data_IF_094178614886
#
_entry.id   IF_094178614886
#
_cell.length_a   1.000
_cell.length_b   1.000
_cell.length_c   1.000
_cell.angle_alpha   90.00
_cell.angle_beta   90.00
_cell.angle_gamma   90.00
#
_symmetry.space_group_name_H-M   'P 1'
#
loop_
_entity.id
_entity.type
_entity.pdbx_description
1 polymer ?
#
# COMPACT_ATOMS: atom_id res chain seq x y z
N UNK A 1 -28.91 -27.16 -14.34
CA UNK A 1 -28.19 -28.88 -13.73
C UNK A 1 -28.04 -28.65 -12.25
N UNK A 2 -29.07 -29.23 -11.40
CA UNK A 2 -28.83 -29.73 -10.25
C UNK A 2 -27.32 -30.08 -9.67
N UNK A 3 -26.65 -30.65 -8.65
CA UNK A 3 -26.04 -31.33 -8.48
C UNK A 3 -25.18 -30.68 -7.02
N UNK A 4 -25.82 -30.25 -6.45
CA UNK A 4 -24.68 -30.15 -4.81
C UNK A 4 -25.52 -31.12 -3.71
N UNK A 5 -24.65 -31.89 -3.27
CA UNK A 5 -25.11 -32.88 -2.93
C UNK A 5 -25.11 -32.25 -0.90
N UNK A 6 -26.31 -32.84 -0.57
CA UNK A 6 -26.90 -32.49 0.86
C UNK A 6 -25.69 -32.21 1.74
N UNK A 7 -24.10 -32.90 1.48
CA UNK A 7 -23.23 -32.98 2.60
C UNK A 7 -22.53 -31.14 2.23
N UNK A 8 -22.17 -30.81 1.28
CA UNK A 8 -21.79 -29.64 0.91
C UNK A 8 -22.54 -28.29 1.38
N UNK A 9 -23.73 -28.26 1.67
CA UNK A 9 -24.66 -27.86 2.36
C UNK A 9 -24.82 -27.66 3.97
N UNK A 10 -24.39 -28.77 4.56
CA UNK A 10 -24.30 -28.76 6.08
C UNK A 10 -23.64 -28.56 6.44
N UNK A 11 -21.88 -28.45 5.29
CA UNK A 11 -20.50 -28.25 5.94
C UNK A 11 -20.87 -26.26 5.57
N UNK A 12 -21.60 -26.22 4.94
CA UNK A 12 -21.39 -24.65 4.97
C UNK A 12 -22.44 -23.91 6.10
N UNK A 13 -23.63 -24.75 6.37
CA UNK A 13 -24.41 -23.75 7.69
C UNK A 13 -23.55 -24.09 8.82
N UNK A 14 -22.55 -25.69 9.09
CA UNK A 14 -21.68 -25.10 10.27
C UNK A 14 -20.74 -24.15 10.35
N UNK A 15 -20.36 -23.70 9.09
CA UNK A 15 -19.36 -22.72 8.99
C UNK A 15 -20.19 -21.47 9.11
N UNK A 16 -20.98 -21.48 9.06
CA UNK A 16 -21.79 -19.80 9.22
C UNK A 16 -22.30 -19.31 10.45
N UNK A 17 -22.58 -20.92 11.52
CA UNK A 17 -23.13 -20.82 12.56
C UNK A 17 -22.09 -20.92 13.60
N UNK A 18 -20.66 -21.09 13.38
CA UNK A 18 -19.37 -21.08 14.07
C UNK A 18 -18.70 -19.33 14.16
N UNK A 19 -19.46 -19.06 12.58
CA UNK A 19 -19.09 -17.20 12.55
C UNK A 19 -20.35 -16.66 13.34
N UNK A 20 -21.42 -16.77 13.69
CA UNK A 20 -22.30 -16.38 14.42
C UNK A 20 -22.13 -16.42 15.51
N UNK A 21 -21.74 -17.45 16.28
CA UNK A 21 -21.64 -17.81 17.70
C UNK A 21 -20.38 -17.11 17.89
N UNK A 22 -19.22 -16.91 17.29
CA UNK A 22 -17.93 -16.00 17.47
C UNK A 22 -18.30 -14.41 17.62
N UNK A 23 -19.14 -14.16 16.45
CA UNK A 23 -19.88 -12.72 16.56
C UNK A 23 -20.39 -12.63 17.72
N UNK A 24 -21.11 -13.31 18.82
CA UNK A 24 -22.21 -13.10 19.47
C UNK A 24 -21.37 -13.24 20.76
N UNK A 25 -20.29 -13.57 20.69
CA UNK A 25 -19.36 -14.07 21.99
C UNK A 25 -18.41 -12.27 21.89
N UNK A 26 -17.69 -11.38 21.03
CA UNK A 26 -17.35 -10.56 20.95
C UNK A 26 -18.41 -9.17 21.44
N UNK A 27 -19.42 -9.31 21.39
CA UNK A 27 -20.37 -8.20 21.81
C UNK A 27 -21.25 -8.61 23.21
N UNK A 28 -20.95 -9.72 24.06
CA UNK A 28 -20.59 -9.74 25.34
C UNK A 28 -19.73 -9.29 25.84
N UNK A 29 -18.59 -8.93 25.75
CA UNK A 29 -17.50 -8.28 26.83
C UNK A 29 -17.28 -6.93 26.53
N UNK A 30 -17.95 -6.12 25.87
CA UNK A 30 -17.83 -4.69 26.30
C UNK A 30 -18.63 -4.06 27.36
N UNK A 31 -18.09 -4.56 28.71
CA UNK A 31 -18.78 -4.02 29.78
C UNK A 31 -17.51 -4.02 30.77
N UNK A 32 -16.30 -3.50 30.99
CA UNK A 32 -15.38 -2.86 31.57
C UNK A 32 -13.94 -2.64 30.94
N UNK A 33 -13.46 -1.84 30.96
CA UNK A 33 -12.33 -1.19 31.17
C UNK A 33 -11.95 0.22 30.76
N UNK A 34 -11.75 0.91 32.30
CA UNK A 34 -10.97 2.24 32.53
C UNK A 34 -9.88 1.64 32.79
N UNK A 35 -8.82 2.41 31.91
CA UNK A 35 -7.72 2.42 32.30
C UNK A 35 -6.79 1.35 31.59
N UNK A 36 -6.64 1.22 30.16
CA UNK A 36 -5.63 -0.08 29.87
C UNK A 36 -5.56 1.11 28.33
N UNK A 37 -3.91 2.05 28.40
CA UNK A 37 -3.97 2.52 27.09
C UNK A 37 -3.58 1.47 26.02
N UNK A 38 -4.46 1.04 25.35
CA UNK A 38 -4.31 -0.25 24.39
C UNK A 38 -3.63 -0.57 23.63
N UNK A 39 -2.65 -1.82 24.18
CA UNK A 39 -1.28 -2.16 23.49
C UNK A 39 -1.73 -2.25 22.15
N UNK A 40 -0.79 -1.79 21.17
CA UNK A 40 -0.77 -2.18 19.64
C UNK A 40 -0.96 -3.49 19.41
N UNK A 41 -2.15 -4.42 18.76
CA UNK A 41 -2.27 -4.92 17.90
C UNK A 41 -1.84 -5.28 16.40
N UNK A 42 -1.91 -4.48 15.72
CA UNK A 42 -1.15 -4.15 14.31
C UNK A 42 -0.65 -3.53 13.92
N UNK A 43 -0.08 -3.38 12.90
CA UNK A 43 0.94 -2.53 12.24
C UNK A 43 0.72 -2.69 10.38
N UNK A 44 -0.02 -1.70 10.02
CA UNK A 44 0.20 -1.57 8.90
C UNK A 44 1.18 -0.91 8.06
N UNK A 45 1.91 -1.24 7.12
CA UNK A 45 2.57 -0.30 5.98
C UNK A 45 2.35 -0.04 4.89
N UNK A 46 2.25 1.10 4.05
CA UNK A 46 2.67 1.30 2.96
C UNK A 46 3.69 1.19 1.96
N UNK A 47 3.16 0.67 1.37
CA UNK A 47 4.67 0.62 0.25
C UNK A 47 5.82 1.22 -0.47
N UNK A 48 5.54 1.89 -1.11
CA UNK A 48 5.67 2.98 -2.17
C UNK A 48 6.67 4.23 -1.30
N UNK A 49 8.01 4.46 -0.95
CA UNK A 49 8.63 5.52 -0.54
C UNK A 49 8.47 5.42 0.58
N UNK A 50 7.86 3.74 1.40
CA UNK A 50 7.89 3.46 2.80
C UNK A 50 9.09 2.32 3.11
N UNK A 51 8.86 1.30 2.70
CA UNK A 51 9.34 0.03 2.64
C UNK A 51 10.37 0.16 1.81
N UNK A 52 10.47 0.87 0.45
CA UNK A 52 12.16 1.03 -0.64
C UNK A 52 11.53 2.14 -0.45
N UNK A 53 12.54 2.66 -1.47
CA UNK A 53 13.04 4.30 -1.78
C UNK A 53 12.50 3.81 -3.64
N UNK A 54 11.20 4.12 -3.45
CA UNK A 54 10.42 4.11 -5.23
C UNK A 54 10.81 5.53 -5.86
N UNK A 55 11.12 6.56 -5.48
CA UNK A 55 11.34 7.54 -6.41
C UNK A 55 12.55 7.07 -6.66
N UNK A 56 13.66 6.86 -5.96
CA UNK A 56 14.99 6.48 -6.19
C UNK A 56 15.34 5.38 -7.53
N UNK A 57 14.30 4.10 -7.29
CA UNK A 57 13.93 3.46 -8.19
C UNK A 57 13.59 3.76 -9.65
N UNK A 58 12.25 4.25 -9.74
CA UNK A 58 11.64 5.29 -10.75
C UNK A 58 12.77 6.34 -11.41
N UNK A 59 13.73 6.95 -10.67
CA UNK A 59 14.77 7.77 -11.51
C UNK A 59 15.70 7.33 -12.38
N UNK A 60 16.51 5.81 -11.71
CA UNK A 60 17.28 4.82 -12.08
C UNK A 60 16.53 3.87 -13.47
N UNK A 61 15.08 4.10 -13.53
CA UNK A 61 14.51 3.29 -14.68
C UNK A 61 14.11 4.13 -15.81
N UNK A 62 14.03 5.36 -15.56
CA UNK A 62 13.67 6.32 -16.33
C UNK A 62 14.79 6.24 -17.72
N UNK A 63 16.13 6.72 -17.51
CA UNK A 63 17.24 6.55 -18.58
C UNK A 63 16.98 5.43 -19.69
N UNK A 64 16.33 3.71 -19.15
CA UNK A 64 16.66 2.76 -19.96
C UNK A 64 15.07 3.20 -20.55
N UNK A 65 14.00 3.36 -19.85
CA UNK A 65 12.25 3.65 -20.56
C UNK A 65 13.09 4.56 -21.76
N UNK A 66 13.60 5.97 -21.27
CA UNK A 66 13.59 6.47 -22.49
C UNK A 66 14.94 6.42 -23.83
N UNK A 67 15.75 5.13 -23.42
CA UNK A 67 16.80 4.56 -24.50
C UNK A 67 15.80 4.14 -25.24
N UNK A 68 15.03 2.68 -24.83
CA UNK A 68 14.19 1.52 -25.39
C UNK A 68 13.20 2.60 -26.45
N UNK A 69 12.42 3.78 -25.90
CA UNK A 69 11.63 4.47 -26.39
C UNK A 69 12.19 5.02 -27.56
N UNK A 70 13.20 5.86 -27.76
CA UNK A 70 13.61 6.43 -28.39
C UNK A 70 14.31 5.31 -29.74
N UNK A 71 15.31 3.89 -29.40
CA UNK A 71 15.35 3.19 -30.39
C UNK A 71 13.91 2.30 -30.82
N UNK A 72 12.85 1.70 -30.41
CA UNK A 72 11.72 0.73 -30.91
C UNK A 72 10.56 2.24 -31.52
N UNK A 73 10.37 3.17 -30.83
CA UNK A 73 9.50 4.50 -31.53
C UNK A 73 9.86 5.65 -31.62
N UNK A 74 11.01 5.67 -31.77
CA UNK A 74 11.64 7.16 -32.27
C UNK A 74 11.07 8.26 -31.42
N UNK A 75 10.82 8.42 -30.19
CA UNK A 75 10.42 8.92 -29.36
C UNK A 75 11.47 9.85 -28.90
N UNK A 76 11.77 10.91 -28.99
CA UNK A 76 12.95 11.89 -28.19
C UNK A 76 13.12 11.70 -27.12
N UNK A 77 14.15 11.40 -26.23
CA UNK A 77 14.81 10.77 -24.74
C UNK A 77 13.58 11.86 -24.01
N UNK A 78 14.20 13.45 -24.11
CA UNK A 78 13.78 14.53 -23.33
C UNK A 78 12.08 14.82 -23.57
N UNK A 79 11.33 13.82 -24.37
CA UNK A 79 9.89 14.37 -24.58
C UNK A 79 9.01 13.04 -23.87
N UNK A 80 9.94 11.71 -23.38
CA UNK A 80 9.15 10.67 -23.01
C UNK A 80 8.40 10.94 -21.70
N UNK A 81 8.74 11.62 -21.00
CA UNK A 81 8.24 11.97 -19.65
C UNK A 81 7.66 12.71 -19.33
N UNK A 82 7.32 13.90 -20.49
CA UNK A 82 6.26 14.73 -20.78
C UNK A 82 4.83 14.13 -20.90
N UNK A 83 5.44 13.32 -22.40
CA UNK A 83 4.28 12.31 -22.86
C UNK A 83 3.42 11.61 -21.85
N UNK A 84 4.49 10.51 -21.10
CA UNK A 84 4.11 9.61 -20.22
C UNK A 84 3.23 10.72 -19.21
N UNK A 85 3.41 12.11 -18.52
CA UNK A 85 2.28 12.73 -17.83
C UNK A 85 1.54 13.41 -18.34
N UNK A 86 1.24 13.49 -19.83
CA UNK A 86 0.22 13.90 -20.15
C UNK A 86 -0.26 12.87 -20.23
N UNK A 87 -0.12 11.42 -20.76
CA UNK A 87 -1.41 10.29 -20.68
C UNK A 87 -1.72 9.81 -20.05
N UNK A 88 -1.00 10.05 -17.91
CA UNK A 88 -1.73 10.20 -17.19
C UNK A 88 -2.47 10.95 -17.19
N UNK A 89 -2.72 12.63 -17.10
CA UNK A 89 -4.15 12.68 -17.49
C UNK A 89 -4.88 11.99 -18.21
N UNK A 90 -4.54 11.70 -18.96
CA UNK A 90 -5.54 11.40 -19.84
C UNK A 90 -6.28 10.16 -19.27
N UNK A 91 -5.27 9.04 -19.31
CA UNK A 91 -6.28 7.94 -18.43
C UNK A 91 -6.68 8.81 -17.11
N UNK A 92 -6.33 9.02 -16.52
CA UNK A 92 -6.95 9.60 -15.20
C UNK A 92 -8.97 10.30 -15.60
N UNK A 93 -8.87 11.11 -16.35
CA UNK A 93 -9.70 11.43 -16.80
C UNK A 93 -10.95 10.73 -17.66
N UNK A 94 -10.30 9.42 -18.44
CA UNK A 94 -11.20 8.28 -18.72
C UNK A 94 -11.65 7.75 -17.82
N UNK A 95 -10.99 7.28 -16.58
CA UNK A 95 -11.65 6.13 -15.67
C UNK A 95 -11.89 7.09 -14.33
N UNK A 96 -11.46 8.23 -14.11
CA UNK A 96 -12.26 8.57 -13.02
C UNK A 96 -10.85 8.92 -12.00
N UNK A 97 -10.68 10.01 -11.05
CA UNK A 97 -10.05 9.81 -9.93
C UNK A 97 -10.05 9.33 -8.95
N UNK A 98 -8.92 8.70 -7.89
CA UNK A 98 -9.34 7.77 -7.00
C UNK A 98 -9.30 6.51 -7.16
N UNK A 99 -8.57 5.96 -8.17
CA UNK A 99 -8.82 4.01 -8.24
C UNK A 99 -7.84 4.01 -9.62
N UNK A 100 -7.37 2.54 -8.40
CA UNK A 100 -6.44 1.96 -8.87
C UNK A 100 -5.80 1.62 -10.41
N UNK A 101 -6.52 2.35 -11.03
CA UNK A 101 -6.22 2.11 -12.34
C UNK A 101 -5.36 3.19 -13.06
N UNK A 102 -5.67 4.13 -12.01
CA UNK A 102 -4.34 5.21 -12.39
C UNK A 102 -3.50 5.33 -11.70
N UNK A 103 -3.25 3.63 -11.77
CA UNK A 103 -1.50 3.43 -10.96
C UNK A 103 -1.00 2.76 -12.31
N UNK A 104 -2.34 2.26 -13.56
CA UNK A 104 -1.94 0.98 -14.24
C UNK A 104 -1.14 1.85 -15.65
N UNK A 105 0.19 1.48 -15.31
CA UNK A 105 1.14 1.80 -16.12
C UNK A 105 1.02 1.49 -17.97
N UNK A 106 -0.03 0.54 -17.63
CA UNK A 106 0.15 0.15 -19.24
C UNK A 106 -0.93 0.75 -19.92
N UNK A 107 -2.10 0.89 -19.37
CA UNK A 107 -3.15 1.97 -19.52
C UNK A 107 -2.49 3.25 -19.90
N UNK A 108 -1.49 3.75 -19.05
CA UNK A 108 -0.88 4.97 -19.30
C UNK A 108 0.16 4.92 -20.68
N UNK A 109 1.01 4.19 -20.56
CA UNK A 109 1.37 4.03 -21.92
C UNK A 109 0.80 3.29 -23.12
N UNK A 110 -0.26 2.72 -23.35
CA UNK A 110 -1.65 2.68 -24.18
C UNK A 110 -1.79 3.98 -24.68
N UNK A 111 -2.53 4.82 -23.54
CA UNK A 111 -3.26 6.19 -23.55
C UNK A 111 -1.92 7.27 -24.59
N UNK A 112 -0.56 6.50 -23.68
CA UNK A 112 0.56 7.62 -24.87
C UNK A 112 0.57 7.53 -26.23
N UNK A 113 0.30 5.93 -26.39
CA UNK A 113 0.86 5.82 -27.82
C UNK A 113 -0.77 6.36 -28.62
N UNK A 114 -1.30 5.78 -28.09
CA UNK A 114 -2.71 6.13 -29.21
C UNK A 114 -2.78 7.81 -29.46
N UNK A 115 -2.14 8.76 -28.74
CA UNK A 115 -1.83 10.48 -28.66
C UNK A 115 -1.02 10.49 -29.60
N UNK A 116 0.28 9.90 -29.32
CA UNK A 116 0.88 10.05 -30.67
C UNK A 116 0.88 9.69 -32.21
N UNK A 117 -0.24 8.77 -32.25
CA UNK A 117 -0.40 7.93 -33.29
C UNK A 117 0.59 6.74 -34.04
N UNK A 118 1.20 6.19 -32.94
CA UNK A 118 1.77 5.09 -32.69
C UNK A 118 1.50 3.25 -32.29
N UNK A 119 1.80 2.54 -32.93
CA UNK A 119 0.90 1.50 -32.78
C UNK A 119 0.92 0.96 -31.18
N UNK A 120 -0.09 0.71 -30.66
CA UNK A 120 -0.11 0.17 -28.91
C UNK A 120 0.70 -1.21 -28.97
N UNK A 121 0.45 -2.17 -30.35
CA UNK A 121 0.58 -3.75 -30.05
C UNK A 121 2.07 -3.42 -30.57
N UNK A 122 3.52 -4.41 -30.47
CA UNK A 122 3.15 -5.00 -28.93
C UNK A 122 3.66 -3.91 -27.78
N UNK A 123 4.10 -2.49 -28.04
CA UNK A 123 4.67 -1.65 -27.51
C UNK A 123 4.32 -1.37 -26.22
N UNK A 124 2.80 -1.06 -26.06
CA UNK A 124 2.28 -0.80 -24.70
C UNK A 124 2.98 -1.99 -23.57
N UNK A 125 2.65 -3.02 -24.06
CA UNK A 125 2.80 -4.11 -23.40
C UNK A 125 4.15 -4.16 -22.82
N UNK A 126 5.21 -4.23 -24.02
CA UNK A 126 6.97 -4.50 -23.88
C UNK A 126 7.38 -3.03 -22.67
N UNK A 127 6.91 -2.23 -23.08
CA UNK A 127 7.09 -0.67 -21.98
C UNK A 127 7.01 -1.24 -20.59
N UNK A 128 5.39 -1.57 -20.59
CA UNK A 128 5.02 -2.13 -19.22
C UNK A 128 5.97 -2.80 -18.24
N UNK A 129 6.20 -4.12 -19.20
CA UNK A 129 7.56 -4.88 -18.80
C UNK A 129 8.90 -4.40 -18.44
N UNK A 130 9.22 -3.48 -19.05
CA UNK A 130 10.61 -2.92 -19.69
C UNK A 130 10.29 -1.83 -17.91
N UNK A 131 9.50 -0.98 -17.77
CA UNK A 131 9.33 -0.58 -16.74
C UNK A 131 9.37 -0.78 -15.29
N UNK A 132 8.50 -2.21 -15.23
CA UNK A 132 8.76 -2.38 -14.15
C UNK A 132 9.27 -3.86 -13.42
N UNK A 133 10.27 -4.43 -14.59
CA UNK A 133 11.37 -5.35 -14.30
C UNK A 133 12.67 -4.81 -13.94
N UNK A 134 12.80 -3.65 -14.82
CA UNK A 134 14.14 -2.74 -14.40
C UNK A 134 14.01 -1.77 -12.99
N UNK A 135 12.20 -1.65 -12.61
CA UNK A 135 12.76 -1.01 -11.38
C UNK A 135 12.45 -1.67 -10.15
N UNK A 136 11.84 -2.47 -10.67
CA UNK A 136 11.64 -3.94 -9.31
C UNK A 136 13.40 -4.82 -9.27
N UNK A 137 13.74 -5.16 -10.14
CA UNK A 137 14.66 -5.70 -10.09
C UNK A 137 15.68 -5.00 -9.01
N UNK A 138 15.80 -3.36 -8.84
CA UNK A 138 16.69 -2.50 -8.20
C UNK A 138 16.57 -2.75 -7.09
N UNK A 139 15.00 -2.95 -6.71
CA UNK A 139 14.89 -2.52 -5.00
C UNK A 139 15.37 -3.20 -4.04
N UNK A 140 15.01 -2.53 -2.72
CA UNK A 140 15.88 -3.27 -1.66
C UNK A 140 15.19 -2.80 -0.77
N UNK A 141 15.04 -3.38 0.50
CA UNK A 141 14.24 -3.09 1.76
C UNK A 141 15.14 -1.51 2.43
N UNK A 142 13.91 -0.68 2.75
CA UNK A 142 14.65 0.68 3.44
C UNK A 142 15.22 0.55 4.47
N UNK A 143 15.90 0.86 5.43
CA UNK A 143 17.05 0.64 6.40
C UNK A 143 16.57 0.40 8.04
N UNK A 144 16.45 -0.68 8.42
CA UNK A 144 15.96 -1.03 9.81
C UNK A 144 14.43 -2.00 9.82
N UNK A 145 13.21 -1.56 8.42
CA UNK A 145 12.28 -2.12 8.29
C UNK A 145 11.98 -3.82 8.63
N UNK A 146 12.97 -4.45 7.61
CA UNK A 146 13.12 -5.94 8.03
C UNK A 146 13.70 -6.30 10.13
N UNK A 147 14.10 -5.50 10.80
CA UNK A 147 14.28 -5.64 11.75
C UNK A 147 13.52 -5.19 12.87
N UNK A 148 12.38 -3.72 12.47
CA UNK A 148 11.28 -4.00 12.48
C UNK A 148 10.37 -4.90 12.97
N UNK A 149 9.83 -5.39 11.50
CA UNK A 149 9.02 -6.35 11.31
C UNK A 149 9.34 -8.21 11.81
N UNK A 150 10.53 -8.13 12.02
CA UNK A 150 10.85 -9.28 12.84
C UNK A 150 10.10 -8.63 14.41
N UNK A 151 10.69 -7.56 15.08
CA UNK A 151 10.21 -7.69 16.07
C UNK A 151 8.92 -7.64 16.53
N UNK A 152 8.04 -7.07 15.50
CA UNK A 152 6.49 -6.81 15.64
C UNK A 152 6.59 -7.79 15.66
N UNK A 153 6.90 -8.72 15.40
CA UNK A 153 6.88 -10.71 14.60
C UNK A 153 6.88 -11.28 15.98
N UNK A 154 8.06 -10.73 16.94
CA UNK A 154 8.01 -11.65 18.21
C UNK A 154 7.19 -10.57 19.22
N UNK A 155 6.95 -10.22 18.97
CA UNK A 155 5.55 -9.58 19.85
C UNK A 155 4.00 -9.83 19.69
N UNK A 156 4.25 -10.82 18.24
CA UNK A 156 2.76 -10.86 17.97
C UNK A 156 1.86 -10.06 17.47
N UNK A 157 2.56 -9.25 16.98
CA UNK A 157 1.96 -7.71 16.22
C UNK A 157 1.64 -8.38 14.86
N UNK A 158 0.34 -8.01 14.61
CA UNK A 158 0.25 -8.89 13.20
C UNK A 158 1.20 -7.46 12.02
N UNK A 159 1.26 -7.91 11.04
CA UNK A 159 1.76 -6.72 10.13
C UNK A 159 1.29 -6.81 8.41
N UNK A 160 0.30 -5.71 8.25
CA UNK A 160 -0.44 -5.58 7.26
C UNK A 160 0.26 -4.84 6.17
N UNK A 161 -0.55 -4.64 4.99
CA UNK A 161 0.01 -3.74 4.19
C UNK A 161 -1.37 -3.28 3.75
N UNK A 162 -1.13 -1.82 3.73
CA UNK A 162 -2.26 -1.17 3.38
C UNK A 162 -1.56 -0.20 1.49
N UNK A 163 -1.93 -0.54 0.39
CA UNK A 163 -0.97 0.36 -0.36
C UNK A 163 -2.02 0.71 -1.63
N UNK A 164 -2.00 1.86 -2.40
CA UNK A 164 -2.56 2.58 -3.50
C UNK A 164 -1.78 2.02 -4.89
N UNK A 165 -2.40 0.50 -5.14
CA UNK A 165 -1.66 0.32 -6.38
C UNK A 165 -2.57 -1.25 -6.77
N UNK A 166 -2.36 -1.39 -8.01
CA UNK A 166 -2.57 -3.11 -8.34
C UNK A 166 -2.00 -3.92 -7.61
N UNK A 167 -2.69 -4.96 -7.39
CA UNK A 167 -2.05 -6.33 -6.64
C UNK A 167 -1.26 -6.87 -7.27
N UNK A 168 -0.75 -7.05 -8.51
CA UNK A 168 -0.12 -7.96 -9.33
C UNK A 168 1.30 -7.12 -8.91
N UNK A 169 1.62 -5.87 -8.88
CA UNK A 169 3.10 -5.13 -8.98
C UNK A 169 2.79 -5.16 -7.25
N UNK A 170 2.36 -4.97 -6.25
CA UNK A 170 2.59 -4.61 -5.38
C UNK A 170 3.11 -6.41 -4.74
N UNK A 171 2.47 -7.52 -5.05
CA UNK A 171 3.33 -8.88 -4.65
C UNK A 171 4.13 -9.28 -5.13
N UNK A 172 4.43 -8.32 -6.08
CA UNK A 172 6.02 -8.65 -7.25
C UNK A 172 7.18 -7.68 -6.49
N UNK A 173 7.15 -6.86 -5.73
CA UNK A 173 7.65 -5.71 -5.08
C UNK A 173 7.81 -6.55 -3.74
N UNK A 174 7.09 -7.21 -2.76
CA UNK A 174 7.07 -7.63 -1.84
C UNK A 174 8.01 -9.01 -1.72
N UNK A 175 7.59 -9.62 -2.69
CA UNK A 175 8.85 -10.77 -3.13
C UNK A 175 9.86 -10.68 -3.55
N UNK A 176 10.18 -9.70 -4.50
CA UNK A 176 11.53 -8.89 -4.39
C UNK A 176 12.26 -8.26 -3.68
N UNK A 177 11.76 -7.70 -2.43
CA UNK A 177 11.99 -7.49 -1.14
C UNK A 177 12.25 -7.89 0.21
N UNK A 178 11.39 -9.66 -0.01
CA UNK A 178 12.28 -10.60 0.92
C UNK A 178 11.15 -10.50 2.01
N UNK A 179 10.06 -9.29 2.05
CA UNK A 179 9.85 -9.13 3.25
C UNK A 179 8.43 -10.03 3.43
N UNK A 180 7.81 -10.76 2.46
CA UNK A 180 6.73 -11.65 2.76
C UNK A 180 6.53 -12.74 3.92
N UNK A 181 7.85 -13.18 4.07
CA UNK A 181 8.11 -13.53 5.48
C UNK A 181 7.21 -13.20 6.72
N UNK A 182 6.98 -12.16 6.67
CA UNK A 182 7.27 -11.04 7.47
C UNK A 182 5.35 -10.50 8.08
N UNK A 183 4.81 -10.69 6.64
CA UNK A 183 3.63 -9.94 6.26
C UNK A 183 2.44 -10.70 6.39
N UNK A 184 1.01 -10.66 7.12
CA UNK A 184 0.11 -11.65 7.57
C UNK A 184 -1.07 -10.78 6.53
N UNK A 185 -1.06 -10.31 6.17
CA UNK A 185 -1.54 -9.49 5.07
C UNK A 185 -2.05 -8.22 4.00
N UNK A 186 -2.24 -8.31 3.12
CA UNK A 186 -2.19 -6.99 2.04
C UNK A 186 -3.40 -6.65 1.79
N UNK A 187 -3.93 -5.18 1.93
CA UNK A 187 -4.63 -5.00 0.84
C UNK A 187 -4.37 -4.02 -0.10
N UNK A 188 -4.79 -3.94 -1.31
CA UNK A 188 -4.63 -3.17 -2.68
C UNK A 188 -5.59 -2.27 -2.45
N UNK A 189 -5.79 -1.09 -3.24
CA UNK A 189 -6.59 -0.32 -3.51
C UNK A 189 -7.63 -0.83 -4.81
N UNK A 190 -6.81 -1.93 -5.34
CA UNK A 190 -7.61 -2.62 -6.60
C UNK A 190 -8.63 -3.48 -5.97
N UNK A 191 -8.05 -4.03 -5.03
CA UNK A 191 -9.19 -4.78 -3.53
C UNK A 191 -9.82 -3.89 -3.32
N UNK A 192 -9.82 -2.80 -2.29
CA UNK A 192 -10.67 -1.92 -1.72
C UNK A 192 -11.69 -1.24 -3.01
N UNK A 193 -11.58 -1.24 -4.28
CA UNK A 193 -11.90 -0.44 -5.54
C UNK A 193 -11.95 0.90 -4.78
N UNK A 194 -10.71 1.48 -3.68
CA UNK A 194 -10.74 2.92 -4.10
C UNK A 194 -9.59 3.28 -3.29
N UNK A 195 -8.89 4.22 -3.19
CA UNK A 195 -7.53 4.53 -2.93
C UNK A 195 -7.91 5.37 -1.44
N UNK A 196 -6.45 5.60 -0.57
CA UNK A 196 -6.23 6.65 0.21
C UNK A 196 -6.01 7.48 0.02
N UNK A 197 -6.49 8.50 0.50
CA UNK A 197 -7.46 8.79 2.09
C UNK A 197 -8.65 8.00 2.29
N UNK A 198 -9.35 7.36 1.26
CA UNK A 198 -10.64 7.09 1.43
C UNK A 198 -10.33 5.73 2.32
N UNK A 199 -11.66 5.45 3.17
CA UNK A 199 -12.24 4.67 4.60
C UNK A 199 -11.65 3.11 4.10
N UNK A 200 -12.02 2.66 3.42
CA UNK A 200 -11.97 1.37 2.75
C UNK A 200 -10.79 0.33 2.80
N UNK A 201 -9.40 1.05 2.06
CA UNK A 201 -8.25 0.31 2.73
C UNK A 201 -8.10 0.23 3.85
N UNK A 202 -8.37 0.77 4.70
CA UNK A 202 -8.06 0.63 6.54
C UNK A 202 -9.26 -0.05 7.06
N UNK A 203 -10.07 0.07 6.68
CA UNK A 203 -11.53 -0.57 7.37
C UNK A 203 -11.02 -1.98 6.75
N UNK A 204 -10.62 -2.38 5.57
CA UNK A 204 -10.39 -3.30 5.03
C UNK A 204 -9.50 -4.39 6.03
N UNK A 205 -7.83 -3.43 6.04
CA UNK A 205 -6.46 -4.05 6.90
C UNK A 205 -7.39 -4.37 8.45
N UNK A 206 -7.94 -3.22 8.99
CA UNK A 206 -8.58 -3.95 10.39
C UNK A 206 -9.20 -5.04 10.38
N UNK A 207 -10.22 -5.36 9.24
CA UNK A 207 -11.05 -6.36 8.96
C UNK A 207 -10.39 -7.75 9.18
N UNK A 208 -9.12 -7.47 8.39
CA UNK A 208 -8.30 -8.47 7.92
C UNK A 208 -7.45 -9.04 9.18
N UNK A 209 -6.71 -7.98 9.97
CA UNK A 209 -6.42 -8.17 11.30
C UNK A 209 -7.04 -9.12 12.25
N UNK A 210 -8.15 -8.38 12.45
CA UNK A 210 -9.48 -9.16 13.19
C UNK A 210 -8.92 -8.09 14.79
N UNK A 211 -8.85 -6.62 14.28
CA UNK A 211 -8.49 -5.57 15.48
C UNK A 211 -9.64 -4.29 15.21
N UNK A 212 -9.62 -3.51 16.48
CA UNK A 212 -10.39 -2.34 16.14
C UNK A 212 -8.78 -1.04 15.37
N UNK A 213 -9.29 0.02 15.01
CA UNK A 213 -8.58 1.05 14.67
C UNK A 213 -7.31 1.88 15.62
N UNK A 214 -8.15 1.80 16.86
CA UNK A 214 -7.75 2.14 17.75
C UNK A 214 -6.32 1.22 18.41
N UNK A 215 -6.31 0.27 18.31
CA UNK A 215 -5.08 -0.90 18.90
C UNK A 215 -4.06 -0.98 17.46
N UNK A 216 -4.49 -0.56 16.48
CA UNK A 216 -3.56 -0.27 15.38
C UNK A 216 -2.59 0.83 14.70
N UNK A 217 -1.33 0.52 14.15
CA UNK A 217 -0.72 1.77 13.47
C UNK A 217 -0.54 1.58 12.27
N UNK A 218 -0.59 2.67 11.41
CA UNK A 218 -0.35 2.93 9.86
C UNK A 218 1.10 3.49 9.79
N UNK A 219 1.66 3.59 8.62
CA UNK A 219 3.17 3.81 8.44
C UNK A 219 2.96 3.91 7.19
N UNK A 220 2.97 5.32 7.05
CA UNK A 220 3.46 5.62 5.34
C UNK A 220 4.39 7.47 5.25
N UNK A 221 4.45 7.46 4.09
CA UNK A 221 5.23 8.29 3.76
C UNK A 221 4.46 9.78 3.24
N UNK A 222 2.73 9.49 2.95
CA UNK A 222 2.32 10.55 2.13
C UNK A 222 1.23 11.42 3.28
N UNK A 223 1.54 12.74 3.58
CA UNK A 223 0.25 13.30 4.31
C UNK A 223 -0.91 13.34 4.25
N UNK A 224 -0.90 13.24 2.56
CA UNK A 224 -2.30 13.71 1.84
C UNK A 224 -3.11 12.00 1.61
N UNK A 225 -2.12 11.14 1.49
CA UNK A 225 -3.25 9.87 1.82
C UNK A 225 -3.19 8.74 2.71
N UNK A 226 -1.58 8.48 3.54
CA UNK A 226 -1.86 8.04 4.79
C UNK A 226 -2.11 8.48 6.28
N UNK A 227 -1.34 9.62 6.17
CA UNK A 227 -1.53 10.43 7.46
C UNK A 227 -3.24 11.27 7.90
N UNK A 228 -3.44 11.25 6.74
CA UNK A 228 -4.78 12.20 6.58
C UNK A 228 -5.73 11.00 6.58
N UNK A 229 -5.60 9.93 5.72
CA UNK A 229 -6.88 8.87 5.39
C UNK A 229 -6.50 8.39 6.59
N UNK A 230 -5.76 7.38 7.86
CA UNK A 230 -5.25 7.35 8.93
C UNK A 230 -6.53 8.05 9.55
N UNK A 231 -6.55 8.93 9.98
CA UNK A 231 -6.89 10.08 11.07
C UNK A 231 -8.14 10.33 10.72
N UNK A 232 -8.76 10.25 9.51
CA UNK A 232 -10.01 10.03 8.86
C UNK A 232 -10.65 8.79 9.38
N UNK A 233 -10.60 8.02 9.89
CA UNK A 233 -10.87 6.97 10.60
C UNK A 233 -10.55 6.93 11.81
N UNK A 234 -9.89 7.67 12.67
CA UNK A 234 -9.20 7.57 13.71
C UNK A 234 -8.44 6.13 14.05
N UNK A 235 -7.64 5.86 12.99
CA UNK A 235 -6.17 5.29 13.27
C UNK A 235 -4.91 5.77 13.57
N UNK A 236 -4.63 5.20 15.00
CA UNK A 236 -2.91 6.14 14.62
C UNK A 236 -2.04 5.73 13.71
N UNK A 237 -1.29 6.92 13.63
CA UNK A 237 -0.48 6.80 11.84
C UNK A 237 1.41 7.75 12.95
N UNK A 238 2.14 6.83 12.20
CA UNK A 238 3.31 7.57 12.06
C UNK A 238 3.56 7.64 10.94
N UNK A 239 4.21 9.17 10.52
CA UNK A 239 4.88 9.39 9.06
C UNK A 239 6.35 9.21 9.04
N UNK A 240 6.57 8.59 8.04
CA UNK A 240 8.02 8.15 7.70
C UNK A 240 8.45 8.94 6.47
N UNK A 241 10.37 9.81 7.13
CA UNK A 241 10.27 10.88 6.62
C UNK A 241 11.93 10.75 6.17
N UNK A 242 12.50 9.45 5.57
CA UNK A 242 13.66 8.72 5.41
C UNK A 242 14.75 9.97 5.00
N UNK A 243 14.31 11.07 4.09
CA UNK A 243 15.53 11.80 3.75
C UNK A 243 15.61 12.95 4.44
N UNK A 244 15.02 13.04 5.90
CA UNK A 244 14.96 14.35 6.53
C UNK A 244 15.57 14.11 7.49
N UNK A 245 16.94 14.99 8.30
CA UNK A 245 17.76 15.10 9.43
C UNK A 245 17.19 14.64 10.47
N UNK A 246 15.98 13.99 10.81
CA UNK A 246 15.51 14.08 12.22
C UNK A 246 15.76 12.77 12.89
N UNK A 247 16.71 13.53 13.89
CA UNK A 247 17.64 12.84 14.90
C UNK A 247 16.90 12.64 15.95
N UNK A 248 16.05 13.08 16.46
CA UNK A 248 14.79 13.07 17.48
C UNK A 248 13.41 13.13 16.94
N UNK A 249 12.58 12.53 16.81
CA UNK A 249 10.80 12.39 16.90
C UNK A 249 10.53 14.17 16.85
N UNK A 250 9.83 13.97 15.75
CA UNK A 250 9.53 15.40 14.99
C UNK A 250 7.58 15.42 15.23
N UNK A 251 6.87 16.18 15.97
CA UNK A 251 5.56 15.90 15.20
C UNK A 251 5.14 16.49 14.04
N UNK A 252 4.42 16.20 13.35
CA UNK A 252 3.71 16.93 12.05
C UNK A 252 2.09 17.59 12.99
N UNK A 253 2.25 18.54 12.48
CA UNK A 253 0.20 19.12 12.71
C UNK A 253 -0.35 18.86 11.38
N UNK A 254 -1.51 18.52 11.82
CA UNK A 254 -2.44 18.21 10.70
C UNK A 254 -4.24 18.83 11.31
N UNK A 255 -4.87 18.96 10.16
CA UNK A 255 -6.31 19.78 10.44
C UNK A 255 -6.58 19.03 11.63
N UNK A 256 -6.71 17.41 12.15
CA UNK A 256 -7.22 16.56 12.13
C UNK A 256 -6.37 15.88 13.74
N UNK A 257 -5.66 16.88 14.12
CA UNK A 257 -3.90 16.58 15.40
C UNK A 257 -3.07 16.50 14.93
N UNK A 258 -1.97 15.63 15.43
CA UNK A 258 -0.79 15.54 15.47
C UNK A 258 -0.05 14.20 15.34
N UNK A 259 0.68 14.14 14.46
CA UNK A 259 1.29 12.31 14.25
C UNK A 259 2.88 12.38 14.01
N UNK A 260 3.57 11.35 14.79
CA UNK A 260 4.66 11.29 15.06
C UNK A 260 5.58 11.18 13.80
N UNK A 261 6.94 11.73 13.44
CA UNK A 261 7.75 11.90 12.26
C UNK A 261 8.94 11.11 12.80
N UNK A 262 8.77 10.05 12.11
CA UNK A 262 10.24 8.87 12.10
C UNK A 262 10.97 9.66 10.75
N UNK A 263 12.65 9.16 10.95
CA UNK A 263 13.53 9.37 9.69
C UNK A 263 14.30 7.67 9.58
N UNK A 264 13.73 6.85 10.96
CA UNK A 264 14.22 5.44 10.70
C UNK A 264 13.29 4.46 11.43
N UNK A 265 13.41 3.32 10.92
CA UNK A 265 12.32 2.26 11.67
C UNK A 265 13.23 2.18 12.69
N UNK A 266 14.07 2.05 13.07
CA UNK A 266 14.54 2.00 14.85
C UNK A 266 13.82 3.35 15.97
N UNK A 267 12.94 4.98 15.06
CA UNK A 267 12.52 5.26 16.32
C UNK A 267 11.06 4.74 16.30
N UNK A 268 10.38 3.30 15.92
CA UNK A 268 9.11 3.33 15.83
C UNK A 268 8.92 2.96 17.25
N UNK A 269 9.50 2.18 18.09
CA UNK A 269 9.13 2.20 19.55
C UNK A 269 8.60 3.13 20.35
N UNK A 270 9.84 4.29 20.00
CA UNK A 270 9.54 5.28 20.80
C UNK A 270 8.28 6.38 20.08
N UNK A 271 8.01 6.53 18.96
CA UNK A 271 6.73 7.27 18.06
C UNK A 271 5.68 6.48 18.73
N UNK A 272 5.52 5.26 18.91
CA UNK A 272 4.35 4.37 19.56
C UNK A 272 3.95 4.35 20.59
N UNK A 273 5.06 4.83 21.57
CA UNK A 273 4.85 5.41 23.22
C UNK A 273 3.90 6.89 23.14
N UNK A 274 4.31 7.30 21.92
CA UNK A 274 3.42 9.08 21.67
C UNK A 274 2.10 8.96 21.20
N UNK A 275 1.97 7.74 20.90
CA UNK A 275 0.52 8.26 20.25
C UNK A 275 -0.59 7.42 21.48
#
# INVERSE_FOLDING_TARGET
CNCMTRTSQQECRGILECKAQKMQNINQDSSKKTGDIGMTKAVFFDIDDTIYDYIGAHNNTMPVMKEWAYENLGIAKEDLEKYVAEARVKADDRAGRDYAVNHNRLVRFQCMLETLGKPVFPYAYEMYNLYWDTLIDQIIPSPGIEELMKELKQRGIYIGIGSNMTSDVQYRKILKLGLGKYIDGIVTSEEAGEEKPHRKIFDLCVEKAGVAMEESIFIGDSVSHDVNGAQNVGMPVILYRPKENITEIEWLQTEKGKCPVIAHFSQFFEAEKML
#
